data_IF_051255658059
#
_entry.id   IF_051255658059
#
_cell.length_a   1.000
_cell.length_b   1.000
_cell.length_c   1.000
_cell.angle_alpha   90.00
_cell.angle_beta   90.00
_cell.angle_gamma   90.00
#
_symmetry.space_group_name_H-M   'P 1'
#
loop_
_entity.id
_entity.type
_entity.pdbx_description
1 polymer ?
#
# COMPACT_ATOMS: atom_id res chain seq x y z
N UNK A 1 7.68 4.95 -8.40
CA UNK A 1 8.87 5.84 -7.54
C UNK A 1 10.31 5.19 -7.90
N UNK A 2 11.20 6.15 -8.58
CA UNK A 2 12.81 5.64 -9.05
C UNK A 2 13.91 6.42 -7.82
N UNK A 3 14.05 5.96 -6.93
CA UNK A 3 14.94 6.41 -6.32
C UNK A 3 16.69 6.72 -7.16
N UNK A 4 17.06 5.85 -8.04
CA UNK A 4 17.54 5.28 -9.21
C UNK A 4 17.03 5.19 -10.63
N UNK A 5 18.53 6.16 -11.00
CA UNK A 5 18.37 6.07 -12.23
C UNK A 5 18.49 4.61 -12.88
N UNK A 6 17.37 4.31 -13.30
CA UNK A 6 17.35 2.56 -14.37
C UNK A 6 18.35 2.60 -15.21
N UNK A 7 19.33 3.60 -16.18
CA UNK A 7 20.35 2.81 -17.04
C UNK A 7 21.67 3.85 -16.21
N UNK A 8 22.07 4.84 -15.49
CA UNK A 8 23.30 4.84 -14.77
C UNK A 8 23.64 3.96 -13.65
N UNK A 9 22.22 3.80 -12.84
CA UNK A 9 22.28 3.37 -11.17
C UNK A 9 22.54 4.53 -10.24
N UNK A 10 22.85 5.71 -10.83
CA UNK A 10 22.82 6.69 -9.73
C UNK A 10 21.96 6.95 -9.21
N UNK A 11 21.65 7.77 -7.74
CA UNK A 11 20.83 8.05 -7.24
C UNK A 11 20.15 9.48 -7.98
N UNK A 12 18.95 9.26 -7.47
CA UNK A 12 17.96 10.21 -7.95
C UNK A 12 17.75 11.74 -7.47
N UNK A 13 18.53 12.97 -7.39
CA UNK A 13 18.41 13.67 -6.29
C UNK A 13 16.64 14.06 -6.07
N UNK A 14 16.46 14.62 -4.78
CA UNK A 14 15.00 14.37 -4.11
C UNK A 14 13.96 15.54 -5.21
N UNK A 15 14.81 16.37 -5.75
CA UNK A 15 14.38 17.61 -6.34
C UNK A 15 13.76 17.10 -7.47
N UNK A 16 14.50 16.18 -8.34
CA UNK A 16 14.15 15.54 -9.48
C UNK A 16 13.06 14.11 -9.60
N UNK A 17 13.25 13.98 -8.03
CA UNK A 17 12.13 12.58 -8.74
C UNK A 17 10.76 13.12 -8.66
N UNK A 18 10.31 12.23 -9.49
CA UNK A 18 8.83 12.52 -10.65
C UNK A 18 7.85 11.93 -10.00
N UNK A 19 8.51 10.59 -9.12
CA UNK A 19 7.03 9.80 -8.70
C UNK A 19 5.82 10.85 -8.07
N UNK A 20 4.90 10.00 -7.71
CA UNK A 20 3.08 10.88 -7.20
C UNK A 20 3.21 11.26 -6.05
N UNK A 21 4.37 10.25 -4.88
CA UNK A 21 4.42 10.99 -3.53
C UNK A 21 5.47 12.05 -3.61
N UNK A 22 6.35 11.79 -4.41
CA UNK A 22 7.35 12.70 -4.60
C UNK A 22 6.71 14.08 -4.85
N UNK A 23 5.99 14.31 -5.63
CA UNK A 23 5.09 15.91 -5.89
C UNK A 23 4.61 16.48 -4.72
N UNK A 24 3.50 14.97 -4.46
CA UNK A 24 3.06 15.63 -3.08
C UNK A 24 4.23 16.12 -2.06
N UNK A 25 4.77 15.32 -1.54
CA UNK A 25 6.27 16.04 -0.51
C UNK A 25 6.96 16.97 -1.20
N UNK A 26 6.75 17.13 -2.07
CA UNK A 26 7.29 19.13 -2.42
C UNK A 26 6.56 19.96 -2.42
N UNK A 27 5.08 19.64 -2.45
CA UNK A 27 3.89 20.54 -2.22
C UNK A 27 3.97 21.15 -0.56
N UNK A 28 4.03 19.67 -0.24
CA UNK A 28 3.91 20.15 1.39
C UNK A 28 5.22 20.93 1.74
N UNK A 29 6.81 20.37 1.24
CA UNK A 29 8.12 21.03 1.39
C UNK A 29 8.06 22.58 1.29
N UNK A 30 6.83 23.06 0.29
CA UNK A 30 7.37 24.43 -0.39
C UNK A 30 6.43 25.06 0.22
N UNK A 31 5.01 24.90 1.18
CA UNK A 31 4.10 24.98 1.43
C UNK A 31 3.77 24.89 3.51
N UNK A 32 4.96 24.32 4.04
CA UNK A 32 4.84 24.39 5.36
C UNK A 32 6.34 24.87 6.24
N UNK A 33 5.91 25.55 7.33
CA UNK A 33 7.33 26.38 7.82
C UNK A 33 7.96 25.06 8.90
N UNK A 34 6.96 24.90 9.73
CA UNK A 34 7.31 24.06 10.98
C UNK A 34 7.03 22.24 11.12
N UNK A 35 8.13 21.35 11.38
CA UNK A 35 7.94 20.22 12.08
C UNK A 35 6.68 19.73 11.69
N UNK A 36 6.47 20.21 12.77
CA UNK A 36 4.93 19.79 12.77
C UNK A 36 3.76 19.67 11.97
N UNK A 37 3.77 21.19 11.50
CA UNK A 37 2.81 21.02 10.23
C UNK A 37 2.96 20.24 8.82
N UNK A 38 4.59 20.22 8.83
CA UNK A 38 5.11 19.25 7.88
C UNK A 38 4.84 17.88 7.91
N UNK A 39 4.79 17.41 9.17
CA UNK A 39 4.60 15.97 9.19
C UNK A 39 2.97 15.73 9.25
N UNK A 40 2.38 16.65 10.17
CA UNK A 40 0.77 16.54 9.44
C UNK A 40 0.11 16.40 8.18
N UNK A 41 1.24 17.53 7.12
CA UNK A 41 0.59 17.11 5.61
C UNK A 41 0.85 15.82 5.25
N UNK A 42 2.54 15.74 5.51
CA UNK A 42 3.09 14.04 5.02
C UNK A 42 2.62 12.97 5.23
N UNK A 43 1.46 12.83 6.49
CA UNK A 43 0.54 12.10 6.95
C UNK A 43 -0.56 11.93 5.86
N UNK A 44 -0.85 13.20 5.29
CA UNK A 44 -1.96 13.41 4.64
C UNK A 44 -1.83 12.89 3.37
N UNK A 45 -0.50 12.95 2.42
CA UNK A 45 0.01 13.01 1.24
C UNK A 45 0.53 11.13 1.51
N UNK A 46 0.39 10.65 2.53
CA UNK A 46 0.96 9.16 2.53
C UNK A 46 -0.58 8.14 2.19
N UNK A 47 -1.60 9.46 3.38
CA UNK A 47 -3.22 8.36 3.13
C UNK A 47 -3.98 8.71 1.96
N UNK A 48 -3.23 9.66 1.03
CA UNK A 48 -4.02 9.65 -0.13
C UNK A 48 -3.15 8.77 -1.13
N UNK A 49 -2.23 8.03 -1.22
CA UNK A 49 -2.06 7.10 -2.02
C UNK A 49 -2.12 5.62 -1.46
N UNK A 50 -2.81 4.67 -2.59
CA UNK A 50 -2.78 3.27 -2.59
C UNK A 50 -2.22 2.92 -3.94
N UNK A 51 -2.03 1.71 -3.11
CA UNK A 51 -0.90 0.88 -4.73
C UNK A 51 -1.45 -0.78 -4.02
N UNK A 52 -1.31 -1.68 -4.94
CA UNK A 52 -1.35 -2.89 -4.81
C UNK A 52 -0.06 -3.94 -5.72
N UNK A 53 0.69 -4.97 -5.08
CA UNK A 53 1.03 -5.91 -6.24
C UNK A 53 0.76 -7.20 -5.46
N UNK A 54 1.31 -7.87 -7.12
CA UNK A 54 0.73 -9.29 -6.72
C UNK A 54 1.78 -10.56 -5.97
N UNK A 55 3.06 -10.17 -6.00
CA UNK A 55 4.07 -10.70 -5.49
C UNK A 55 4.76 -9.79 -4.07
N UNK A 56 4.98 -10.72 -3.00
CA UNK A 56 5.29 -10.34 -2.24
C UNK A 56 6.48 -9.55 -1.68
N UNK A 57 7.71 -10.34 -2.49
CA UNK A 57 8.66 -9.59 -2.46
C UNK A 57 8.78 -7.96 -3.07
N UNK A 58 8.44 -7.89 -3.88
CA UNK A 58 7.67 -6.55 -4.53
C UNK A 58 7.01 -5.98 -3.79
N UNK A 59 6.27 -6.07 -3.18
CA UNK A 59 5.32 -5.71 -2.12
C UNK A 59 6.04 -4.88 -1.09
N UNK A 60 7.29 -5.80 -0.36
CA UNK A 60 7.99 -5.67 0.77
C UNK A 60 9.28 -4.31 -0.10
N UNK A 61 9.79 -4.73 -1.30
CA UNK A 61 10.67 -3.64 -1.20
C UNK A 61 9.69 -2.22 -1.95
N UNK A 62 8.59 -1.80 -2.52
CA UNK A 62 7.46 -1.06 -2.56
C UNK A 62 7.59 -0.37 -0.74
N UNK A 63 7.35 -1.29 -0.09
CA UNK A 63 6.97 -0.52 1.41
C UNK A 63 8.03 -0.02 2.03
N UNK A 64 9.53 -0.57 1.40
CA UNK A 64 10.48 -0.15 2.25
C UNK A 64 11.25 1.36 1.68
N UNK A 65 10.83 1.40 -0.17
CA UNK A 65 10.71 2.46 -0.86
C UNK A 65 10.39 3.50 0.00
N UNK A 66 8.90 3.65 -0.08
CA UNK A 66 8.05 4.42 0.75
C UNK A 66 8.68 5.22 2.65
N UNK A 67 8.80 4.16 2.79
CA UNK A 67 9.50 4.27 4.26
C UNK A 67 10.83 5.24 4.28
N UNK A 68 12.00 4.94 3.82
CA UNK A 68 12.81 5.38 3.39
C UNK A 68 12.71 6.92 2.45
N UNK A 69 11.71 7.03 1.67
CA UNK A 69 11.58 8.18 0.96
C UNK A 69 10.81 9.46 2.12
N UNK A 70 10.20 9.17 3.19
CA UNK A 70 10.25 9.80 4.30
C UNK A 70 10.95 9.90 5.35
N UNK A 71 11.81 9.31 4.79
CA UNK A 71 12.90 9.77 6.35
C UNK A 71 13.91 10.35 5.46
N UNK A 72 14.38 10.50 3.84
CA UNK A 72 14.92 11.38 3.21
C UNK A 72 14.44 12.30 2.92
N UNK A 73 13.42 12.90 3.35
CA UNK A 73 12.33 13.84 2.99
C UNK A 73 12.49 14.68 3.76
N UNK A 74 12.42 14.24 5.24
CA UNK A 74 12.88 14.86 6.46
C UNK A 74 14.25 15.55 6.75
N UNK A 75 14.94 14.66 6.71
CA UNK A 75 16.24 15.13 6.46
C UNK A 75 16.75 15.69 5.35
N UNK A 76 15.93 15.78 4.46
CA UNK A 76 16.19 16.92 3.47
C UNK A 76 15.72 18.55 3.65
N UNK A 77 14.73 18.69 4.40
CA UNK A 77 13.86 19.51 4.83
C UNK A 77 14.62 20.09 6.16
N UNK A 78 14.83 19.59 6.87
CA UNK A 78 15.05 20.19 8.51
C UNK A 78 16.66 19.29 9.30
N UNK A 79 17.37 18.77 8.38
CA UNK A 79 18.85 18.07 8.44
C UNK A 79 18.36 17.23 10.17
N UNK A 80 17.39 16.28 10.09
CA UNK A 80 16.98 15.76 11.22
C UNK A 80 16.53 14.49 10.54
N UNK A 81 16.56 13.23 11.38
CA UNK A 81 16.24 11.99 11.42
C UNK A 81 14.87 12.07 12.09
N UNK A 82 13.39 10.95 11.47
CA UNK A 82 12.61 11.22 11.98
C UNK A 82 12.25 10.41 13.67
N UNK A 83 11.86 10.90 14.24
CA UNK A 83 11.34 10.08 15.57
C UNK A 83 10.91 8.35 15.40
N UNK A 84 11.07 7.40 16.26
CA UNK A 84 10.70 6.41 16.03
C UNK A 84 8.97 6.08 16.24
N UNK A 85 8.49 6.88 16.84
CA UNK A 85 7.00 7.59 17.05
C UNK A 85 6.39 7.88 15.51
N UNK A 86 7.45 8.86 14.46
CA UNK A 86 6.75 9.30 13.31
C UNK A 86 7.18 8.17 12.38
N UNK A 87 8.25 7.59 12.44
CA UNK A 87 8.32 5.91 11.73
C UNK A 87 6.81 4.73 11.51
N UNK A 88 6.75 4.84 13.13
CA UNK A 88 5.76 3.84 13.32
C UNK A 88 4.19 4.38 12.66
N UNK A 89 4.22 5.85 12.44
CA UNK A 89 3.05 6.39 12.30
C UNK A 89 2.77 6.31 10.61
N UNK A 90 4.16 6.02 9.59
CA UNK A 90 4.32 6.45 8.90
C UNK A 90 4.28 4.80 7.89
N UNK A 91 5.03 3.65 8.80
CA UNK A 91 4.80 2.52 8.36
C UNK A 91 3.38 1.73 8.84
N UNK A 92 2.58 2.54 9.65
CA UNK A 92 1.32 1.85 9.67
C UNK A 92 0.55 2.25 8.36
N UNK A 93 0.71 3.55 8.00
CA UNK A 93 -0.41 4.31 7.05
C UNK A 93 0.43 3.27 5.45
N UNK A 94 1.17 3.12 5.20
CA UNK A 94 2.48 2.21 4.13
C UNK A 94 1.73 0.58 3.93
N UNK A 95 1.45 0.38 5.67
CA UNK A 95 1.09 -1.19 5.47
C UNK A 95 -0.42 -0.91 5.04
N UNK A 96 -1.43 -0.47 5.12
CA UNK A 96 -2.59 -0.41 4.92
C UNK A 96 -2.85 0.09 3.72
N UNK A 97 -2.11 0.78 2.72
CA UNK A 97 -2.59 1.70 1.92
C UNK A 97 -1.62 0.74 0.57
N UNK A 98 -0.36 0.14 0.86
CA UNK A 98 0.15 -0.87 -0.16
C UNK A 98 -0.03 -2.37 0.43
N UNK A 99 -0.90 -2.77 -0.56
CA UNK A 99 -1.07 -4.21 -0.13
C UNK A 99 -0.83 -5.51 -1.29
N UNK A 100 -0.81 -6.43 -0.48
CA UNK A 100 -1.09 -7.85 -2.00
C UNK A 100 -2.04 -8.02 -2.33
N UNK A 101 -2.45 -8.05 -3.40
CA UNK A 101 -3.87 -8.45 -4.37
C UNK A 101 -3.20 -8.98 -5.56
N UNK A 102 -4.14 -9.64 -5.80
CA UNK A 102 -5.09 -10.10 -7.26
C UNK A 102 -5.91 -8.79 -7.58
N UNK A 103 -5.05 -8.59 -8.55
CA UNK A 103 -6.19 -7.19 -9.38
C UNK A 103 -7.08 -7.51 -10.60
N UNK A 104 -7.10 -9.00 -10.80
CA UNK A 104 -8.34 -9.23 -11.22
C UNK A 104 -9.86 -9.80 -10.50
N UNK A 105 -9.18 -10.97 -9.80
CA UNK A 105 -10.22 -11.11 -8.48
C UNK A 105 -10.27 -10.05 -7.41
N UNK A 106 -9.50 -9.24 -7.05
CA UNK A 106 -9.45 -8.01 -6.14
C UNK A 106 -9.65 -9.05 -4.93
N UNK A 107 -8.99 -9.95 -4.50
CA UNK A 107 -8.69 -11.06 -3.36
C UNK A 107 -7.06 -11.15 -3.20
N UNK A 108 -6.94 -11.22 -1.97
CA UNK A 108 -5.28 -11.94 -1.45
C UNK A 108 -5.02 -13.20 -2.15
N UNK A 109 -3.91 -13.12 -3.29
CA UNK A 109 -3.28 -14.16 -3.45
C UNK A 109 -3.06 -15.49 -2.99
N UNK A 110 -3.79 -16.45 -3.29
CA UNK A 110 -3.21 -17.98 -2.97
C UNK A 110 -4.20 -18.42 -1.39
N UNK A 111 -5.08 -17.10 -1.27
CA UNK A 111 -6.50 -17.35 -0.15
C UNK A 111 -7.43 -18.27 -0.05
N UNK A 112 -7.62 -19.20 -1.49
CA UNK A 112 -8.75 -20.18 -1.77
C UNK A 112 -8.36 -21.02 -0.92
N UNK A 113 -9.98 -21.42 -0.55
CA UNK A 113 -10.18 -22.10 1.08
C UNK A 113 -11.38 -23.22 0.38
N UNK A 114 -11.66 -24.20 0.23
CA UNK A 114 -12.68 -25.13 0.50
C UNK A 114 -13.46 -24.31 1.27
N UNK A 115 -14.90 -24.78 0.90
CA UNK A 115 -16.10 -23.61 1.77
C UNK A 115 -16.48 -24.90 2.51
N UNK A 116 -16.62 -24.25 3.83
CA UNK A 116 -16.04 -24.99 5.47
C UNK A 116 -17.58 -26.15 5.57
N UNK A 117 -18.28 -26.08 4.26
CA UNK A 117 -19.43 -26.84 4.53
C UNK A 117 -19.66 -28.32 3.67
N UNK A 118 -18.77 -28.70 2.67
CA UNK A 118 -18.56 -29.56 2.10
C UNK A 118 -17.89 -31.05 3.28
N UNK A 119 -18.73 -31.38 4.19
CA UNK A 119 -17.98 -32.95 4.86
C UNK A 119 -17.91 -33.97 3.38
N UNK A 120 -16.67 -34.25 3.09
CA UNK A 120 -16.37 -34.61 2.07
C UNK A 120 -16.64 -36.27 2.48
N UNK A 121 -17.60 -36.55 2.41
CA UNK A 121 -18.14 -38.33 2.28
C UNK A 121 -16.71 -39.30 1.70
N UNK A 122 -16.36 -39.86 2.36
CA UNK A 122 -15.39 -40.56 1.75
C UNK A 122 -15.77 -41.62 0.63
N UNK A 123 -17.53 -41.36 -0.26
CA UNK A 123 -17.46 -42.34 -0.72
C UNK A 123 -18.65 -41.62 -1.99
N UNK A 124 -18.28 -40.29 -1.91
CA UNK A 124 -18.79 -39.28 -2.90
C UNK A 124 -17.61 -40.03 -4.49
N UNK A 125 -18.95 -39.71 -5.48
CA UNK A 125 -17.84 -40.52 -6.16
C UNK A 125 -17.30 -38.90 -7.22
N UNK A 126 -16.43 -38.98 -7.67
CA UNK A 126 -16.10 -37.80 -8.67
C UNK A 126 -16.89 -37.49 -10.11
N UNK A 127 -17.96 -36.48 -9.10
CA UNK A 127 -18.90 -36.03 -10.32
C UNK A 127 -17.70 -34.76 -11.06
N UNK A 128 -17.50 -35.02 -11.81
CA UNK A 128 -15.99 -33.96 -12.91
C UNK A 128 -17.26 -32.21 -13.10
N UNK A 129 -18.51 -32.59 -12.60
CA UNK A 129 -19.18 -31.40 -13.21
C UNK A 129 -19.67 -29.69 -11.65
N UNK A 130 -18.89 -30.54 -10.76
CA UNK A 130 -19.17 -29.37 -9.39
C UNK A 130 -17.63 -28.49 -9.51
N UNK A 131 -18.20 -27.39 -10.28
CA UNK A 131 -17.30 -26.41 -9.76
C UNK A 131 -17.18 -25.72 -8.10
N UNK A 132 -16.10 -26.17 -7.74
CA UNK A 132 -15.88 -26.22 -6.11
C UNK A 132 -15.91 -24.82 -6.29
N UNK A 133 -16.65 -24.32 -5.76
CA UNK A 133 -16.49 -22.82 -5.19
C UNK A 133 -15.79 -22.16 -4.19
N UNK A 134 -14.75 -22.06 -4.33
CA UNK A 134 -13.76 -21.92 -3.45
C UNK A 134 -13.50 -20.27 -3.12
N UNK A 135 -13.99 -20.12 -1.90
CA UNK A 135 -14.04 -18.98 -1.02
C UNK A 135 -12.68 -17.95 -1.13
N UNK A 136 -12.45 -17.06 -2.29
CA UNK A 136 -11.20 -16.69 -1.85
C UNK A 136 -11.52 -15.08 -0.62
N UNK A 137 -10.35 -14.67 -0.20
CA UNK A 137 -10.42 -13.64 1.21
C UNK A 137 -10.34 -12.06 0.09
N UNK A 138 -11.40 -11.84 0.48
CA UNK A 138 -11.71 -10.57 -0.21
C UNK A 138 -10.16 -8.93 0.21
N UNK A 139 -9.72 -8.60 -0.45
CA UNK A 139 -8.85 -7.37 0.07
C UNK A 139 -9.28 -6.46 1.15
N UNK A 140 -8.68 -5.99 1.95
CA UNK A 140 -9.92 -5.14 2.58
C UNK A 140 -8.56 -4.06 2.77
N UNK A 141 -9.27 -2.46 2.50
CA UNK A 141 -8.25 -1.10 2.62
C UNK A 141 -8.96 -0.65 3.44
N UNK A 142 -7.92 0.28 4.13
CA UNK A 142 -8.50 1.74 5.15
C UNK A 142 -8.77 3.40 4.67
N UNK A 143 -10.04 3.33 4.86
CA UNK A 143 -10.37 5.08 4.38
C UNK A 143 -10.09 5.54 5.81
N UNK A 144 -8.95 6.50 5.14
CA UNK A 144 -8.49 7.37 6.48
C UNK A 144 -9.46 8.77 6.88
N UNK A 145 -10.52 9.35 5.71
CA UNK A 145 -11.14 10.40 6.15
C UNK A 145 -12.38 9.54 7.14
N UNK A 146 -13.28 8.83 6.74
CA UNK A 146 -14.07 8.01 6.78
C UNK A 146 -13.51 7.09 8.53
N UNK A 147 -12.17 6.95 8.40
CA UNK A 147 -11.82 6.09 9.79
C UNK A 147 -12.25 4.79 9.86
N UNK A 148 -13.00 3.97 8.83
CA UNK A 148 -13.48 2.88 8.54
C UNK A 148 -12.39 1.89 7.61
N UNK A 149 -12.91 0.55 7.97
CA UNK A 149 -12.10 -0.61 7.05
C UNK A 149 -12.94 -0.76 5.96
N UNK A 150 -12.92 -0.87 4.98
CA UNK A 150 -14.16 -1.24 3.38
C UNK A 150 -13.14 -2.54 2.58
N UNK A 151 -14.19 -3.08 1.98
CA UNK A 151 -13.60 -4.44 1.37
C UNK A 151 -13.00 -3.33 -0.16
N UNK A 152 -11.89 -3.60 -0.75
CA UNK A 152 -11.28 -2.86 -2.38
C UNK A 152 -12.43 -3.05 -3.16
N UNK A 153 -12.65 -3.93 -3.46
CA UNK A 153 -14.20 -4.43 -4.29
C UNK A 153 -15.56 -3.53 -4.10
N UNK A 154 -15.50 -3.04 -2.69
CA UNK A 154 -16.92 -2.25 -2.64
C UNK A 154 -16.40 -0.81 -2.92
N UNK A 155 -15.35 -0.40 -3.10
CA UNK A 155 -14.85 1.02 -3.55
C UNK A 155 -14.60 1.14 -4.90
N UNK A 156 -14.62 0.47 -5.58
CA UNK A 156 -14.57 0.00 -7.43
C UNK A 156 -15.75 0.41 -7.86
N UNK A 157 -17.05 -1.17 -7.20
CA UNK A 157 -18.39 -1.06 -7.29
C UNK A 157 -19.37 0.34 -7.10
N UNK A 158 -18.69 0.89 -6.03
CA UNK A 158 -19.62 2.11 -5.37
C UNK A 158 -19.14 3.26 -5.85
N UNK A 159 -18.09 3.61 -6.87
CA UNK A 159 -17.67 5.15 -7.36
C UNK A 159 -19.21 5.26 -8.55
N UNK A 160 -19.83 5.69 -7.84
CA UNK A 160 -21.11 6.13 -8.39
C UNK A 160 -21.44 7.83 -7.93
#
# INVERSE_FOLDING_TARGET
MSRYDTVTGEEISINERIGLLDRKLRVVNENTVSEEDWFKWVKRAYESIYGFEYQGDSLLIARENLLYTFIEYMEYRFDIMPSEKQLKEIAKIISWNIWQMDGISMTVPYSERPKANQQLSLFDAVDESDESTTEQIPCKIRDWRAKQIIEFKDMVNGGV
#
